data_IF_341420006328
#
_entry.id   IF_341420006328
#
_cell.length_a   1.000
_cell.length_b   1.000
_cell.length_c   1.000
_cell.angle_alpha   90.00
_cell.angle_beta   90.00
_cell.angle_gamma   90.00
#
_symmetry.space_group_name_H-M   'P 1'
#
loop_
_entity.id
_entity.type
_entity.pdbx_description
1 polymer ?
#
# COMPACT_ATOMS: atom_id res chain seq x y z
N UNK A 1 -7.23 14.66 -18.57
CA UNK A 1 -5.52 14.88 -18.27
C UNK A 1 -5.61 14.66 -16.67
N UNK A 2 -5.51 13.15 -17.27
CA UNK A 2 -5.41 11.94 -15.84
C UNK A 2 -3.98 12.47 -15.32
N UNK A 3 -2.64 12.67 -16.32
CA UNK A 3 -1.52 12.71 -16.92
C UNK A 3 -0.37 13.93 -15.53
N UNK A 4 -1.44 14.78 -15.77
CA UNK A 4 -0.72 16.28 -14.40
C UNK A 4 -1.56 15.99 -13.09
N UNK A 5 -2.27 14.73 -12.80
CA UNK A 5 -2.44 15.06 -11.33
C UNK A 5 -1.47 13.53 -11.12
N UNK A 6 -1.40 12.53 -11.72
CA UNK A 6 -0.48 11.84 -12.13
C UNK A 6 1.32 12.36 -11.48
N UNK A 7 1.53 13.19 -12.60
CA UNK A 7 2.73 14.18 -13.15
C UNK A 7 2.88 14.71 -11.74
N UNK A 8 1.89 15.18 -10.98
CA UNK A 8 2.53 16.07 -9.71
C UNK A 8 2.33 15.24 -8.40
N UNK A 9 2.01 14.09 -8.38
CA UNK A 9 1.65 13.30 -7.69
C UNK A 9 3.15 12.95 -7.21
N UNK A 10 3.52 12.57 -8.86
CA UNK A 10 5.24 11.86 -9.32
C UNK A 10 6.19 12.75 -8.56
N UNK A 11 5.88 14.19 -9.01
CA UNK A 11 6.76 15.22 -8.77
C UNK A 11 7.27 15.65 -7.47
N UNK A 12 5.94 14.69 -6.56
CA UNK A 12 6.41 15.40 -5.18
C UNK A 12 6.62 14.41 -4.49
N UNK A 13 6.04 12.96 -5.01
CA UNK A 13 6.92 11.26 -4.88
C UNK A 13 8.75 11.70 -5.16
N UNK A 14 8.90 11.97 -6.00
CA UNK A 14 10.46 12.36 -6.53
C UNK A 14 11.15 13.75 -5.53
N UNK A 15 10.07 14.58 -5.04
CA UNK A 15 10.57 15.61 -4.45
C UNK A 15 11.27 14.87 -2.64
N UNK A 16 10.14 14.38 -2.60
CA UNK A 16 10.42 13.51 -0.90
C UNK A 16 11.23 12.23 -1.08
N UNK A 17 11.48 11.64 -2.21
CA UNK A 17 12.73 10.25 -2.43
C UNK A 17 14.25 11.12 -2.39
N UNK A 18 14.10 12.45 -3.15
CA UNK A 18 15.21 13.15 -3.26
C UNK A 18 15.93 13.91 -2.15
N UNK A 19 14.92 14.30 -1.07
CA UNK A 19 15.46 14.70 -0.06
C UNK A 19 15.05 14.13 1.28
N UNK A 20 15.61 12.93 1.22
CA UNK A 20 15.77 11.73 2.31
C UNK A 20 16.21 12.26 3.06
N UNK A 21 17.15 13.11 3.64
CA UNK A 21 17.97 13.38 4.95
C UNK A 21 17.08 14.03 5.77
N UNK A 22 16.19 14.89 5.31
CA UNK A 22 15.13 15.65 6.45
C UNK A 22 14.22 15.04 7.01
N UNK A 23 13.91 13.86 5.95
CA UNK A 23 12.36 13.42 7.07
C UNK A 23 12.65 12.25 7.75
N UNK A 24 14.09 12.12 8.01
CA UNK A 24 14.17 10.75 8.87
C UNK A 24 14.72 11.16 10.30
N UNK A 25 14.02 12.08 10.85
CA UNK A 25 14.97 13.20 12.36
C UNK A 25 13.42 13.15 13.10
N UNK A 26 12.62 13.13 12.40
CA UNK A 26 11.52 13.16 14.00
C UNK A 26 10.13 11.44 13.67
N UNK A 27 10.57 11.04 14.00
CA UNK A 27 9.21 9.66 14.54
C UNK A 27 9.50 9.44 15.99
N UNK A 28 8.25 10.03 16.82
CA UNK A 28 7.79 9.78 18.15
C UNK A 28 6.89 9.10 17.99
N UNK A 29 6.63 7.60 18.30
CA UNK A 29 5.43 6.42 18.10
C UNK A 29 4.86 7.44 19.29
N UNK A 30 3.14 7.54 18.14
CA UNK A 30 2.17 7.44 18.81
C UNK A 30 1.20 6.90 17.16
N UNK A 31 1.05 5.84 17.52
CA UNK A 31 -0.11 5.07 17.03
C UNK A 31 -1.90 5.59 17.61
N UNK A 32 -2.35 6.31 16.74
CA UNK A 32 -3.76 6.59 16.51
C UNK A 32 -4.47 6.37 15.02
N UNK A 33 -5.09 6.13 15.03
CA UNK A 33 -5.83 5.45 13.92
C UNK A 33 -6.96 6.76 13.29
N UNK A 34 -6.30 7.77 13.90
CA UNK A 34 -7.27 8.92 13.18
C UNK A 34 -6.26 10.02 13.19
N UNK A 35 -5.69 10.88 12.06
CA UNK A 35 -5.36 12.19 11.56
C UNK A 35 -5.74 13.09 12.21
N UNK A 36 -5.27 14.03 13.40
CA UNK A 36 -5.94 14.98 13.58
C UNK A 36 -5.18 16.55 13.09
N UNK A 37 -6.68 17.54 12.79
CA UNK A 37 -5.84 18.70 11.86
C UNK A 37 -6.42 19.65 12.90
N UNK A 38 -5.82 20.18 13.67
CA UNK A 38 -6.22 21.02 14.37
C UNK A 38 -7.39 20.84 15.96
N UNK A 39 -8.74 21.11 15.64
CA UNK A 39 -9.64 20.52 16.68
C UNK A 39 -10.48 19.60 15.97
N UNK A 40 -10.27 19.59 14.83
CA UNK A 40 -11.23 18.84 13.77
C UNK A 40 -10.33 16.92 13.03
N UNK A 41 -11.36 16.36 13.40
CA UNK A 41 -11.38 14.78 13.09
C UNK A 41 -11.42 15.55 11.59
N UNK A 42 -10.17 14.42 10.55
CA UNK A 42 -10.34 14.35 9.70
C UNK A 42 -10.92 13.43 8.65
N UNK A 43 -11.84 12.54 9.39
CA UNK A 43 -12.92 11.97 8.67
C UNK A 43 -13.68 13.06 8.75
N UNK A 44 -14.12 13.67 9.57
CA UNK A 44 -15.03 14.59 9.78
C UNK A 44 -14.97 15.68 8.46
N UNK A 45 -13.71 16.05 8.39
CA UNK A 45 -13.55 17.11 6.92
C UNK A 45 -14.29 16.27 5.86
N UNK A 46 -13.29 15.36 5.69
CA UNK A 46 -13.43 14.86 4.27
C UNK A 46 -14.86 14.12 3.77
N UNK A 47 -15.81 13.84 4.98
CA UNK A 47 -17.49 13.53 4.54
C UNK A 47 -18.36 15.08 4.74
N UNK A 48 -17.54 16.01 5.38
CA UNK A 48 -18.31 17.25 5.58
C UNK A 48 -19.38 17.73 3.98
N UNK A 49 -20.06 17.70 4.17
CA UNK A 49 -21.31 18.35 3.31
C UNK A 49 -21.98 19.69 3.67
N UNK A 50 -21.49 20.90 3.74
CA UNK A 50 -22.73 22.19 4.59
C UNK A 50 -23.90 21.91 4.21
N UNK A 51 -24.04 22.02 2.74
CA UNK A 51 -25.84 22.59 2.01
C UNK A 51 -26.27 21.23 1.97
N UNK A 52 -25.55 20.19 1.98
CA UNK A 52 -26.10 18.66 1.95
C UNK A 52 -27.18 18.45 0.59
N UNK A 53 -26.23 19.34 -1.01
CA UNK A 53 -26.89 19.19 -2.01
C UNK A 53 -26.01 17.72 -2.62
N UNK A 54 -25.49 17.13 -1.68
CA UNK A 54 -24.72 15.37 -2.16
C UNK A 54 -23.02 16.12 -3.02
N UNK A 55 -22.70 17.22 -2.98
CA UNK A 55 -21.06 17.44 -2.90
C UNK A 55 -20.21 17.91 -1.41
N UNK A 56 -18.97 17.12 -1.32
CA UNK A 56 -18.69 17.42 -0.13
C UNK A 56 -17.61 18.75 -0.37
N UNK A 57 -17.64 19.45 1.07
CA UNK A 57 -17.48 21.05 1.10
C UNK A 57 -15.92 21.04 0.35
N UNK A 58 -14.86 20.16 0.31
CA UNK A 58 -13.68 20.13 -0.38
C UNK A 58 -13.66 19.91 -1.91
N UNK A 59 -14.59 19.55 -2.60
CA UNK A 59 -15.10 18.69 -3.91
C UNK A 59 -15.41 20.15 -4.44
N UNK A 60 -16.26 20.80 -3.63
CA UNK A 60 -17.03 22.14 -4.03
C UNK A 60 -16.03 23.18 -4.32
N UNK A 61 -15.04 23.54 -2.95
CA UNK A 61 -13.90 24.43 -3.02
C UNK A 61 -12.89 24.11 -4.43
N UNK A 62 -12.49 22.64 -5.34
CA UNK A 62 -12.15 22.47 -5.79
C UNK A 62 -12.52 23.19 -7.30
N UNK A 63 -14.00 23.09 -7.09
CA UNK A 63 -14.67 23.18 -8.41
C UNK A 63 -14.90 24.69 -8.77
N UNK A 64 -14.97 25.38 -7.48
CA UNK A 64 -14.84 26.49 -7.67
C UNK A 64 -16.61 27.04 -6.99
N UNK A 65 -17.43 26.14 -6.28
CA UNK A 65 -18.64 26.64 -5.77
C UNK A 65 -18.58 26.71 -4.20
N UNK A 66 -19.70 27.71 -3.75
CA UNK A 66 -19.35 27.41 -2.54
C UNK A 66 -20.09 26.48 -1.63
N UNK A 67 -19.71 25.97 -0.83
CA UNK A 67 -20.25 24.66 0.02
C UNK A 67 -21.66 25.51 1.13
N UNK A 68 -21.64 26.82 1.44
CA UNK A 68 -23.12 26.78 2.15
C UNK A 68 -24.31 27.28 1.16
N UNK A 69 -23.78 27.05 -0.04
CA UNK A 69 -24.95 27.01 -1.37
C UNK A 69 -25.34 25.49 -2.31
N UNK A 70 -26.44 25.27 -2.46
CA UNK A 70 -27.11 24.42 -3.61
C UNK A 70 -26.61 24.65 -4.73
N UNK A 71 -26.61 26.21 -4.54
CA UNK A 71 -26.53 26.79 -6.65
C UNK A 71 -25.85 28.06 -6.52
N UNK A 72 -24.91 27.66 -6.55
CA UNK A 72 -23.55 28.99 -5.90
C UNK A 72 -23.84 30.06 -6.24
N UNK A 73 -24.35 30.28 -8.02
CA UNK A 73 -24.33 31.49 -8.92
C UNK A 73 -26.20 32.14 -9.07
N UNK A 74 -26.83 31.04 -8.18
CA UNK A 74 -28.34 31.13 -8.16
C UNK A 74 -29.05 31.06 -9.74
N UNK A 75 -28.78 30.14 -10.38
CA UNK A 75 -29.43 30.39 -12.00
C UNK A 75 -30.24 29.13 -12.03
N UNK A 76 -30.55 28.37 -11.17
CA UNK A 76 -31.52 27.65 -11.20
C UNK A 76 -31.07 25.74 -11.20
N UNK A 77 -29.81 25.83 -11.76
CA UNK A 77 -29.07 24.47 -11.73
C UNK A 77 -28.43 23.90 -10.39
N UNK A 78 -28.43 23.37 -9.59
CA UNK A 78 -27.35 22.89 -8.28
C UNK A 78 -26.19 22.82 -8.72
N UNK A 79 -25.12 22.79 -7.94
CA UNK A 79 -23.73 22.29 -8.26
C UNK A 79 -23.42 21.18 -8.45
N UNK A 80 -24.15 19.64 -7.70
CA UNK A 80 -23.84 19.00 -8.04
C UNK A 80 -24.21 18.37 -9.56
N UNK A 81 -25.14 19.11 -10.33
CA UNK A 81 -25.65 18.81 -11.36
C UNK A 81 -24.57 19.39 -12.44
N UNK A 82 -23.89 20.80 -12.23
CA UNK A 82 -23.01 21.25 -13.09
C UNK A 82 -21.62 20.83 -12.72
N UNK A 83 -20.93 20.54 -11.67
CA UNK A 83 -19.90 19.61 -11.74
C UNK A 83 -19.97 17.96 -12.31
N UNK A 84 -21.13 17.33 -12.33
CA UNK A 84 -21.16 16.04 -13.15
C UNK A 84 -21.28 16.77 -14.68
N UNK A 85 -21.79 17.19 -15.08
CA UNK A 85 -22.09 17.90 -16.54
C UNK A 85 -20.50 17.96 -17.16
N UNK A 86 -19.95 19.14 -16.11
CA UNK A 86 -18.45 19.68 -16.74
C UNK A 86 -17.29 18.50 -16.11
N UNK A 87 -17.26 17.75 -15.56
CA UNK A 87 -16.73 16.29 -15.42
C UNK A 87 -16.65 15.24 -16.30
N UNK A 88 -18.09 15.17 -17.00
CA UNK A 88 -18.32 14.66 -18.07
C UNK A 88 -17.68 15.31 -19.49
N UNK A 89 -17.56 16.48 -19.57
CA UNK A 89 -17.23 17.42 -21.32
C UNK A 89 -16.02 17.41 -21.03
N UNK A 90 -15.20 17.01 -20.02
CA UNK A 90 -13.80 17.63 -19.80
C UNK A 90 -12.72 16.41 -19.77
N UNK A 91 -14.14 14.48 -19.87
CA UNK A 91 -12.77 13.70 -19.70
C UNK A 91 -12.43 13.55 -18.13
N UNK A 92 -12.76 14.21 -17.64
CA UNK A 92 -12.55 13.95 -15.85
C UNK A 92 -13.12 13.36 -15.52
N UNK A 93 -13.58 11.94 -15.29
CA UNK A 93 -14.07 11.73 -13.86
C UNK A 93 -13.26 11.24 -12.82
N UNK A 94 -13.34 11.88 -11.99
CA UNK A 94 -13.34 11.64 -10.22
C UNK A 94 -14.34 12.10 -9.87
N UNK A 95 -14.59 10.09 -9.52
CA UNK A 95 -16.06 9.73 -8.53
C UNK A 95 -17.16 10.30 -8.95
N UNK A 96 -17.96 10.67 -9.65
CA UNK A 96 -19.11 11.43 -10.22
C UNK A 96 -20.04 10.37 -10.34
N UNK A 97 -20.58 9.49 -9.92
CA UNK A 97 -21.82 8.65 -9.91
C UNK A 97 -22.50 8.99 -9.08
N UNK A 98 -23.56 9.03 -8.48
CA UNK A 98 -24.38 9.00 -7.67
C UNK A 98 -24.68 7.77 -7.24
N UNK A 99 -23.88 7.76 -6.06
CA UNK A 99 -24.43 6.51 -5.17
C UNK A 99 -24.78 6.50 -3.40
N UNK A 100 -26.13 6.11 -3.36
CA UNK A 100 -26.76 6.14 -2.44
C UNK A 100 -25.67 5.76 -0.85
N UNK A 101 -25.39 6.71 0.45
CA UNK A 101 -24.79 6.07 1.18
C UNK A 101 -24.64 5.03 1.08
N UNK A 102 -22.96 4.32 1.18
CA UNK A 102 -22.73 3.38 2.01
C UNK A 102 -21.45 2.35 1.10
N UNK A 103 -21.71 2.78 0.02
CA UNK A 103 -20.83 1.49 -1.13
C UNK A 103 -19.69 1.79 -2.04
N UNK A 104 -19.24 3.33 -1.72
CA UNK A 104 -18.49 3.69 -2.47
C UNK A 104 -16.99 2.96 -2.51
N UNK A 105 -16.19 2.10 -3.12
CA UNK A 105 -15.13 1.34 -3.13
C UNK A 105 -14.00 2.07 -3.68
N UNK A 106 -13.10 2.69 -2.40
CA UNK A 106 -12.33 3.40 -3.14
C UNK A 106 -10.96 2.92 -2.50
N UNK A 107 -9.97 3.50 -3.51
CA UNK A 107 -8.75 3.12 -3.38
C UNK A 107 -8.12 3.89 -2.13
N UNK A 108 -7.08 3.45 -1.86
CA UNK A 108 -5.70 4.20 -1.01
C UNK A 108 -5.65 5.18 -1.52
N UNK A 109 -5.33 5.62 -2.91
CA UNK A 109 -5.08 6.74 -4.11
C UNK A 109 -5.95 7.58 -3.91
N UNK A 110 -7.54 7.13 -3.90
CA UNK A 110 -8.61 7.66 -3.67
C UNK A 110 -8.63 8.50 -2.34
N UNK A 111 -8.88 7.70 -1.19
CA UNK A 111 -9.03 8.13 0.23
C UNK A 111 -7.53 9.27 0.33
N UNK A 112 -6.44 9.14 -0.01
CA UNK A 112 -5.51 9.99 0.39
C UNK A 112 -5.69 11.34 -0.83
N UNK A 113 -6.13 11.36 -2.19
CA UNK A 113 -6.22 12.33 -2.85
C UNK A 113 -7.54 13.26 -1.95
N UNK A 114 -8.53 12.50 -1.34
CA UNK A 114 -9.50 12.96 -0.75
C UNK A 114 -9.30 14.09 0.49
N UNK A 115 -7.83 13.04 1.10
CA UNK A 115 -7.78 13.35 2.99
C UNK A 115 -7.33 14.78 2.24
N UNK A 116 -6.13 14.97 1.58
CA UNK A 116 -4.85 15.65 0.60
C UNK A 116 -5.82 17.29 0.53
N UNK A 117 -6.72 16.93 -0.80
CA UNK A 117 -7.96 18.26 -0.76
C UNK A 117 -8.16 18.77 0.30
N UNK A 118 -8.86 17.67 1.12
CA UNK A 118 -9.31 18.24 1.46
C UNK A 118 -9.51 19.35 2.89
N UNK A 119 -7.78 18.55 3.43
CA UNK A 119 -6.68 19.79 3.93
C UNK A 119 -6.42 21.26 3.13
N UNK A 120 -6.47 20.92 1.62
CA UNK A 120 -5.78 22.36 1.06
C UNK A 120 -6.90 23.10 0.78
N UNK A 121 -7.84 22.43 1.00
CA UNK A 121 -9.47 23.13 0.93
C UNK A 121 -9.11 23.86 2.26
N UNK A 122 -9.80 23.11 3.47
CA UNK A 122 -9.71 24.40 4.62
C UNK A 122 -8.51 25.30 4.60
N UNK A 123 -7.26 25.03 3.90
CA UNK A 123 -6.38 25.85 4.22
C UNK A 123 -6.53 27.28 3.42
N UNK A 124 -6.87 26.66 1.78
CA UNK A 124 -7.65 27.90 1.13
C UNK A 124 -8.55 28.88 1.53
N UNK A 125 -9.13 28.43 2.32
CA UNK A 125 -10.18 29.08 2.93
C UNK A 125 -9.98 30.23 4.45
N UNK A 126 -9.22 29.56 5.05
CA UNK A 126 -8.42 30.38 6.15
C UNK A 126 -7.08 31.14 5.71
N UNK A 127 -6.26 31.59 4.20
CA UNK A 127 -5.33 32.22 4.06
C UNK A 127 -3.85 31.77 4.34
N UNK A 128 -3.29 30.62 4.79
CA UNK A 128 -2.16 30.07 4.98
C UNK A 128 -2.21 28.58 4.87
N UNK A 129 -1.31 28.48 3.84
CA UNK A 129 -0.58 27.35 4.31
C UNK A 129 1.07 27.11 4.79
N UNK A 130 0.58 26.91 6.02
CA UNK A 130 2.10 27.21 6.95
C UNK A 130 2.62 25.50 6.49
N UNK A 131 4.15 25.65 6.37
CA UNK A 131 5.26 24.49 6.68
C UNK A 131 4.72 23.34 7.16
N UNK A 132 4.08 23.64 8.97
CA UNK A 132 3.70 22.71 9.52
C UNK A 132 2.71 21.79 9.03
N UNK A 133 2.03 22.35 8.15
CA UNK A 133 0.37 21.48 7.86
C UNK A 133 0.67 20.87 7.08
N UNK A 134 2.31 21.17 5.68
CA UNK A 134 2.88 20.64 4.60
C UNK A 134 3.52 19.18 5.42
N UNK A 135 4.11 19.46 6.23
CA UNK A 135 5.31 18.86 6.95
C UNK A 135 3.89 17.47 7.82
N UNK A 136 2.84 17.83 8.33
CA UNK A 136 1.58 16.92 8.33
C UNK A 136 1.65 15.81 7.25
N UNK A 137 0.76 16.35 6.31
CA UNK A 137 0.76 15.96 5.43
C UNK A 137 1.43 14.88 4.37
N UNK A 138 2.77 15.19 4.71
CA UNK A 138 3.99 14.38 3.97
C UNK A 138 4.07 12.88 4.92
N UNK A 139 3.99 13.33 6.35
CA UNK A 139 4.12 12.43 7.61
C UNK A 139 3.15 11.58 7.20
N UNK A 140 1.77 11.90 7.21
CA UNK A 140 0.98 11.09 6.80
C UNK A 140 1.65 9.77 5.49
N UNK A 141 1.81 10.99 4.59
CA UNK A 141 1.95 10.49 3.43
C UNK A 141 2.97 8.80 3.79
N UNK A 142 3.83 9.48 3.81
CA UNK A 142 5.07 8.18 4.94
C UNK A 142 4.82 7.24 5.54
N UNK A 143 3.85 7.56 6.39
CA UNK A 143 3.22 6.43 7.14
C UNK A 143 2.34 5.39 6.36
N UNK A 144 1.27 6.02 5.49
CA UNK A 144 0.83 4.97 5.27
C UNK A 144 1.51 4.35 3.68
N UNK A 145 2.56 4.79 3.25
CA UNK A 145 3.82 4.05 2.58
C UNK A 145 4.47 3.17 3.18
N UNK A 146 4.74 2.89 4.93
CA UNK A 146 5.63 2.31 5.54
C UNK A 146 4.58 1.41 6.54
N UNK A 147 2.77 1.47 6.03
CA UNK A 147 2.25 0.68 6.91
C UNK A 147 1.66 -0.36 5.82
N UNK A 148 1.60 -0.88 5.14
CA UNK A 148 0.53 -2.16 4.06
C UNK A 148 0.23 -2.75 5.33
N UNK A 149 -0.71 -2.94 5.27
CA UNK A 149 -1.51 -4.39 5.77
C UNK A 149 -0.85 -5.76 5.01
N UNK A 150 -1.02 -6.72 5.40
CA UNK A 150 -0.71 -7.85 5.30
C UNK A 150 -2.18 -8.57 5.49
N UNK A 151 -2.41 -8.88 4.14
CA UNK A 151 -4.17 -9.63 3.84
C UNK A 151 -4.26 -10.76 4.64
N UNK A 152 -3.24 -11.60 4.08
CA UNK A 152 -3.55 -13.12 4.76
C UNK A 152 -1.78 -13.49 5.31
N UNK A 153 -2.41 -14.00 7.00
CA UNK A 153 -1.31 -14.75 7.59
C UNK A 153 -1.85 -16.03 7.85
N UNK A 154 -1.18 -16.85 8.34
CA UNK A 154 -0.90 -18.17 8.08
C UNK A 154 -0.77 -18.46 9.67
N UNK A 155 -1.22 -19.33 10.80
CA UNK A 155 -1.44 -19.49 11.65
C UNK A 155 -0.95 -20.79 12.17
N UNK A 156 -0.81 -21.12 13.49
CA UNK A 156 -0.14 -22.49 13.78
C UNK A 156 -0.77 -23.76 13.40
N UNK A 157 -2.23 -23.41 13.30
CA UNK A 157 -3.29 -24.77 12.76
C UNK A 157 -3.02 -24.74 11.54
N UNK A 158 -2.49 -23.64 10.68
CA UNK A 158 -1.88 -24.05 8.85
C UNK A 158 -1.23 -24.84 8.68
N UNK A 159 -0.15 -24.96 9.40
CA UNK A 159 1.17 -26.11 9.00
C UNK A 159 1.00 -26.98 10.11
N UNK A 160 1.18 -28.39 9.40
CA UNK A 160 1.26 -29.46 9.74
C UNK A 160 2.77 -29.89 10.57
N UNK A 161 2.09 -29.92 12.24
CA UNK A 161 3.28 -30.39 13.31
C UNK A 161 3.17 -31.56 13.13
N UNK A 162 4.80 -32.17 13.28
CA UNK A 162 5.13 -33.31 13.38
C UNK A 162 4.76 -33.95 14.98
N UNK A 163 4.61 -35.58 15.17
CA UNK A 163 4.09 -36.18 16.42
C UNK A 163 5.72 -35.90 17.17
N UNK A 164 6.69 -36.25 16.85
CA UNK A 164 7.78 -35.86 17.38
C UNK A 164 9.65 -34.73 17.13
N UNK A 165 10.02 -34.21 18.36
CA UNK A 165 11.38 -33.76 17.70
C UNK A 165 12.78 -34.54 17.64
N UNK A 166 12.42 -35.26 16.95
CA UNK A 166 13.44 -36.74 16.68
C UNK A 166 14.09 -36.31 16.03
N UNK A 167 15.85 -36.68 15.57
CA UNK A 167 16.65 -36.69 14.50
C UNK A 167 16.71 -36.77 13.66
N UNK A 168 15.70 -38.36 13.21
CA UNK A 168 15.13 -38.53 12.09
C UNK A 168 13.96 -37.47 11.34
N UNK A 169 13.18 -37.03 12.84
CA UNK A 169 11.95 -36.29 12.10
C UNK A 169 12.32 -34.58 11.87
N UNK A 170 14.10 -34.23 12.20
CA UNK A 170 14.60 -32.99 11.73
C UNK A 170 15.09 -33.50 10.45
N UNK A 171 15.89 -34.34 10.63
CA UNK A 171 16.54 -34.78 8.79
C UNK A 171 14.98 -34.70 7.73
N UNK A 172 13.86 -35.28 7.84
CA UNK A 172 12.87 -35.09 7.16
C UNK A 172 12.35 -33.96 7.08
N UNK A 173 12.22 -33.64 7.73
CA UNK A 173 12.40 -31.97 7.24
C UNK A 173 13.21 -31.25 6.45
N UNK A 174 14.28 -31.56 6.61
CA UNK A 174 15.62 -30.50 5.67
C UNK A 174 15.62 -31.05 4.72
N UNK A 175 15.20 -32.42 4.27
CA UNK A 175 15.22 -32.81 3.39
C UNK A 175 14.04 -32.76 2.27
N UNK A 176 12.91 -32.60 3.20
CA UNK A 176 11.72 -32.08 2.54
C UNK A 176 11.81 -30.41 1.88
N UNK A 177 12.58 -29.51 2.98
CA UNK A 177 12.43 -28.21 2.55
C UNK A 177 13.70 -28.29 1.78
N UNK A 178 14.56 -28.80 1.44
CA UNK A 178 15.77 -28.99 0.29
C UNK A 178 15.11 -29.37 -1.12
N UNK A 179 14.09 -30.54 -0.76
CA UNK A 179 13.82 -31.29 -2.14
C UNK A 179 12.68 -29.65 -2.71
N UNK A 180 11.69 -29.23 -1.80
CA UNK A 180 11.01 -27.95 -2.31
C UNK A 180 11.43 -26.47 -3.08
N UNK A 181 12.31 -26.78 -2.45
CA UNK A 181 13.73 -25.19 -2.74
C UNK A 181 14.24 -25.59 -4.18
N UNK A 182 15.13 -27.05 -4.50
CA UNK A 182 14.95 -27.36 -6.10
C UNK A 182 14.40 -27.53 -6.85
N UNK A 183 12.83 -28.03 -5.97
CA UNK A 183 11.79 -27.89 -7.29
C UNK A 183 11.41 -26.46 -7.66
N UNK A 184 11.60 -25.62 -7.21
CA UNK A 184 11.19 -24.18 -7.35
C UNK A 184 12.59 -22.89 -7.72
N UNK A 185 13.10 -23.48 -8.05
CA UNK A 185 14.51 -22.62 -8.41
C UNK A 185 14.61 -21.25 -8.72
N UNK A 186 15.42 -20.70 -7.75
CA UNK A 186 15.47 -19.21 -8.67
C UNK A 186 15.51 -18.69 -9.69
N UNK A 187 14.69 -17.71 -10.22
CA UNK A 187 14.91 -17.38 -11.96
C UNK A 187 15.10 -16.13 -11.40
N UNK A 188 14.38 -15.19 -12.17
CA UNK A 188 14.43 -13.96 -12.42
C UNK A 188 13.46 -13.64 -11.13
N UNK A 189 14.37 -12.43 -10.89
CA UNK A 189 13.98 -11.34 -9.57
C UNK A 189 12.85 -10.42 -10.03
N UNK A 190 12.46 -9.88 -8.40
CA UNK A 190 11.54 -8.54 -8.80
C UNK A 190 12.50 -7.59 -8.63
N UNK A 191 13.28 -7.06 -8.29
CA UNK A 191 14.56 -6.48 -8.42
C UNK A 191 15.12 -6.03 -10.08
N UNK A 192 15.00 -7.15 -10.50
CA UNK A 192 15.50 -7.10 -11.84
C UNK A 192 14.59 -6.60 -13.33
N UNK A 193 13.12 -6.84 -12.41
CA UNK A 193 11.95 -6.51 -13.04
C UNK A 193 11.46 -4.75 -12.74
N UNK A 194 12.15 -4.41 -11.70
CA UNK A 194 11.61 -3.27 -11.20
C UNK A 194 12.98 -2.56 -11.94
N UNK A 195 14.41 -2.56 -12.38
CA UNK A 195 15.04 -1.92 -13.05
C UNK A 195 14.72 -1.48 -14.35
N UNK A 196 13.79 -2.23 -14.76
CA UNK A 196 13.41 -2.37 -16.65
C UNK A 196 11.98 -1.19 -15.99
N UNK A 197 11.35 -1.93 -15.24
CA UNK A 197 9.94 -0.63 -14.95
C UNK A 197 10.43 0.68 -15.12
N UNK A 198 12.04 0.69 -14.38
CA UNK A 198 12.71 2.25 -13.99
C UNK A 198 13.55 2.28 -15.58
N UNK A 199 12.74 3.18 -16.45
CA UNK A 199 13.25 3.36 -17.43
C UNK A 199 14.46 4.57 -17.83
N UNK A 200 13.85 5.74 -17.13
CA UNK A 200 14.98 6.77 -16.87
C UNK A 200 14.21 7.35 -15.55
N UNK A 201 14.69 8.76 -15.26
CA UNK A 201 14.11 9.67 -13.37
C UNK A 201 12.70 10.32 -13.77
N UNK A 202 12.56 10.29 -15.17
CA UNK A 202 10.61 10.40 -15.80
C UNK A 202 9.78 9.72 -16.63
N UNK A 203 10.32 8.46 -16.75
CA UNK A 203 9.62 7.18 -17.44
C UNK A 203 9.52 6.05 -16.76
N UNK A 204 8.31 5.65 -16.84
CA UNK A 204 8.49 4.13 -16.23
C UNK A 204 7.30 3.17 -17.06
N UNK A 205 7.97 1.99 -17.23
CA UNK A 205 7.62 1.21 -18.49
C UNK A 205 6.73 -0.12 -18.02
N UNK A 206 5.15 0.27 -17.45
CA UNK A 206 4.18 -0.70 -16.77
C UNK A 206 3.77 -1.99 -17.51
N UNK A 207 4.27 -2.05 -18.06
CA UNK A 207 4.24 -3.39 -19.72
C UNK A 207 4.94 -4.51 -19.11
N UNK A 208 6.02 -4.15 -18.56
CA UNK A 208 7.10 -4.73 -17.94
C UNK A 208 6.69 -5.56 -16.07
N UNK A 209 5.72 -4.83 -15.61
CA UNK A 209 5.37 -5.11 -14.45
C UNK A 209 4.54 -6.61 -14.63
N UNK A 210 3.53 -7.34 -15.96
CA UNK A 210 3.13 -8.72 -16.38
C UNK A 210 4.68 -9.62 -15.98
N UNK A 211 5.53 -8.88 -15.86
CA UNK A 211 6.77 -10.23 -15.34
C UNK A 211 7.00 -10.40 -13.99
N UNK A 212 6.47 -10.22 -13.42
CA UNK A 212 6.09 -10.38 -11.78
C UNK A 212 4.91 -11.50 -11.38
N UNK A 213 4.10 -11.33 -12.30
CA UNK A 213 3.21 -13.24 -12.19
C UNK A 213 4.38 -14.15 -12.30
N UNK A 214 5.06 -14.68 -12.83
CA UNK A 214 5.65 -16.19 -12.73
C UNK A 214 6.58 -16.20 -10.95
N UNK A 215 6.69 -14.59 -10.90
CA UNK A 215 7.33 -15.01 -9.96
C UNK A 215 6.30 -14.84 -8.33
N UNK A 216 5.62 -14.15 -8.88
CA UNK A 216 4.14 -14.50 -7.61
C UNK A 216 3.68 -16.07 -7.37
N UNK A 217 3.65 -16.63 -8.22
CA UNK A 217 2.81 -17.80 -8.76
C UNK A 217 4.04 -18.59 -8.34
N UNK A 218 5.77 -18.47 -8.18
CA UNK A 218 6.92 -19.54 -7.78
C UNK A 218 6.69 -19.27 -5.96
N UNK A 219 6.87 -17.90 -5.33
CA UNK A 219 6.49 -18.32 -4.36
C UNK A 219 5.15 -18.62 -3.11
N UNK A 220 3.99 -18.29 -4.19
CA UNK A 220 2.60 -19.27 -3.97
C UNK A 220 2.90 -20.38 -3.82
N UNK A 221 3.61 -21.41 -5.16
CA UNK A 221 3.76 -22.62 -5.00
C UNK A 221 4.89 -22.93 -3.92
N UNK A 222 5.49 -22.25 -3.26
CA UNK A 222 6.85 -22.28 -1.72
C UNK A 222 5.73 -22.37 -1.02
N UNK A 223 5.00 -21.42 -1.26
CA UNK A 223 4.04 -21.12 0.43
C UNK A 223 3.52 -22.71 0.79
N UNK A 224 2.70 -22.98 -0.37
CA UNK A 224 1.40 -24.34 -0.47
C UNK A 224 2.12 -25.58 -0.14
N UNK A 225 3.88 -25.48 -0.94
CA UNK A 225 4.71 -26.92 -0.30
C UNK A 225 5.08 -26.85 0.98
N UNK A 226 5.53 -25.48 1.93
CA UNK A 226 6.02 -25.56 3.10
C UNK A 226 4.78 -25.76 4.06
N UNK A 227 3.31 -25.51 3.66
CA UNK A 227 2.29 -25.97 4.75
C UNK A 227 1.98 -26.86 4.67
N UNK A 228 2.49 -28.01 3.83
CA UNK A 228 2.06 -29.83 3.82
C UNK A 228 3.76 -30.32 3.99
N UNK A 229 4.88 -29.36 4.38
CA UNK A 229 5.75 -30.44 4.82
C UNK A 229 5.37 -30.40 7.04
N UNK A 230 5.74 -31.89 7.08
CA UNK A 230 5.43 -32.01 8.49
C UNK A 230 6.89 -31.41 9.58
N UNK A 231 6.18 -30.72 10.47
CA UNK A 231 7.39 -29.66 10.91
C UNK A 231 7.76 -30.15 12.43
N UNK A 232 8.93 -30.89 12.71
CA UNK A 232 9.35 -30.67 14.08
C UNK A 232 8.78 -29.19 14.95
N UNK A 233 7.86 -29.91 16.31
CA UNK A 233 7.15 -28.88 17.37
C UNK A 233 8.17 -27.94 17.71
N UNK A 234 9.39 -28.29 17.73
CA UNK A 234 10.84 -26.86 17.85
C UNK A 234 10.74 -25.97 17.01
N UNK A 235 11.20 -26.88 15.51
CA UNK A 235 11.15 -25.61 14.97
C UNK A 235 9.58 -25.11 14.09
N UNK A 236 7.93 -25.35 14.69
CA UNK A 236 7.07 -25.11 14.12
C UNK A 236 6.96 -23.25 14.09
N UNK A 237 7.36 -22.58 15.49
CA UNK A 237 7.44 -21.10 15.09
C UNK A 237 7.95 -20.25 13.89
N UNK A 238 9.54 -20.73 13.94
CA UNK A 238 10.00 -20.20 12.92
C UNK A 238 9.89 -20.81 11.35
N UNK A 239 8.91 -21.94 11.54
CA UNK A 239 8.54 -22.38 10.03
C UNK A 239 7.42 -21.34 9.57
N UNK A 240 6.56 -20.79 10.49
CA UNK A 240 5.40 -20.12 10.45
C UNK A 240 6.09 -18.97 9.70
N UNK A 241 6.80 -18.44 10.66
CA UNK A 241 7.57 -17.54 10.51
C UNK A 241 7.73 -17.00 9.26
N UNK A 242 8.23 -17.60 8.31
CA UNK A 242 8.78 -18.01 6.97
C UNK A 242 8.27 -17.95 6.02
N UNK A 243 7.26 -18.70 6.29
CA UNK A 243 5.67 -18.86 5.73
C UNK A 243 4.69 -17.67 5.46
N UNK A 244 4.99 -16.84 6.80
CA UNK A 244 3.82 -15.77 6.57
C UNK A 244 5.01 -14.63 6.20
N UNK A 245 6.22 -14.36 6.23
CA UNK A 245 7.05 -13.58 5.55
C UNK A 245 7.11 -13.92 3.85
N UNK A 246 7.30 -14.88 3.54
CA UNK A 246 6.77 -14.73 1.88
C UNK A 246 5.29 -14.71 1.58
N UNK A 247 4.76 -15.05 2.15
CA UNK A 247 3.28 -14.21 2.27
C UNK A 247 3.20 -13.06 1.86
N UNK A 248 3.37 -12.44 2.42
CA UNK A 248 3.82 -10.82 2.94
C UNK A 248 4.55 -10.47 1.46
N UNK A 249 5.67 -11.26 0.85
CA UNK A 249 6.86 -10.87 -0.10
C UNK A 249 5.57 -11.54 -1.42
N UNK A 250 4.96 -12.67 -1.56
CA UNK A 250 3.63 -12.64 -2.53
C UNK A 250 2.56 -11.29 -2.68
N UNK A 251 2.15 -10.74 -1.68
CA UNK A 251 1.33 -9.70 -1.31
C UNK A 251 1.84 -8.43 -2.19
N UNK A 252 2.80 -8.02 -1.38
CA UNK A 252 3.75 -6.91 -1.46
C UNK A 252 4.25 -7.16 -3.04
N UNK A 253 4.99 -7.89 -4.13
CA UNK A 253 4.85 -8.16 -5.34
C UNK A 253 3.79 -7.76 -5.97
N UNK A 254 2.73 -8.37 -5.65
CA UNK A 254 1.51 -8.53 -6.48
C UNK A 254 0.70 -6.53 -5.92
N UNK A 255 1.41 -6.43 -5.29
CA UNK A 255 0.98 -4.68 -4.87
C UNK A 255 1.39 -3.49 -5.97
N UNK A 256 2.65 -4.10 -6.04
CA UNK A 256 3.55 -3.47 -7.36
C UNK A 256 2.93 -3.17 -8.69
N UNK A 257 1.96 -4.25 -8.60
CA UNK A 257 1.35 -4.09 -10.29
C UNK A 257 0.26 -2.95 -10.39
N UNK A 258 -0.28 -3.02 -9.20
CA UNK A 258 -1.04 -1.75 -8.81
C UNK A 258 -0.81 -0.15 -9.06
N UNK A 259 0.17 -0.47 -10.24
CA UNK A 259 0.59 1.30 -10.22
C UNK A 259 0.12 2.69 -11.24
N UNK A 260 -0.48 1.79 -12.16
CA UNK A 260 -1.74 2.47 -12.60
C UNK A 260 -3.28 2.73 -11.78
N UNK A 261 -3.58 1.95 -11.11
CA UNK A 261 -4.83 1.61 -10.44
C UNK A 261 -4.67 2.22 -8.59
N UNK A 262 -3.57 2.12 -8.22
CA UNK A 262 -3.78 2.39 -6.91
C UNK A 262 -2.14 2.59 -6.48
N UNK A 263 -1.21 3.93 -7.11
CA UNK A 263 0.02 4.34 -6.91
C UNK A 263 0.15 4.43 -5.25
N UNK A 264 -0.19 4.67 -4.49
CA UNK A 264 -0.36 4.83 -2.81
C UNK A 264 -0.16 3.30 -2.89
N UNK A 265 -0.43 2.22 -2.99
CA UNK A 265 -0.64 0.40 -2.16
C UNK A 265 1.05 0.46 -3.46
N UNK A 266 1.43 0.45 -4.70
CA UNK A 266 2.19 0.40 -5.26
C UNK A 266 3.77 1.03 -4.69
N UNK A 267 3.68 2.01 -4.18
CA UNK A 267 5.01 3.00 -4.02
C UNK A 267 5.15 2.20 -2.64
N UNK A 268 4.02 2.37 -1.76
CA UNK A 268 4.25 1.47 -0.66
C UNK A 268 4.79 0.00 -0.62
N UNK A 269 4.32 -0.69 -1.51
CA UNK A 269 4.78 -2.10 -1.77
C UNK A 269 6.16 -1.95 -2.52
N UNK A 270 6.62 -1.34 -3.07
CA UNK A 270 8.00 -1.14 -3.78
C UNK A 270 9.19 -0.57 -2.64
N UNK A 271 8.61 0.25 -1.28
CA UNK A 271 9.31 0.81 -0.75
C UNK A 271 9.35 -0.14 0.52
N UNK A 272 8.79 -1.16 0.73
CA UNK A 272 8.83 -1.91 1.96
C UNK A 272 9.37 -3.50 1.01
N UNK A 273 10.03 -3.23 -0.14
CA UNK A 273 9.97 -4.52 -0.97
C UNK A 273 11.75 -5.31 0.14
N UNK A 274 12.88 -3.97 0.18
CA UNK A 274 13.78 -4.62 0.90
C UNK A 274 13.89 -4.81 2.29
N UNK A 275 12.94 -4.22 3.10
CA UNK A 275 12.61 -4.76 4.65
C UNK A 275 12.17 -6.47 4.39
N UNK A 276 11.44 -6.45 3.35
CA UNK A 276 10.55 -7.79 3.46
C UNK A 276 11.82 -8.59 2.75
N UNK A 277 12.40 -8.55 1.88
CA UNK A 277 13.69 -9.67 1.67
C UNK A 277 14.74 -9.97 2.92
N UNK A 278 14.95 -8.51 3.41
CA UNK A 278 15.85 -8.68 4.68
C UNK A 278 15.24 -9.32 5.97
N UNK A 279 14.27 -9.22 6.19
CA UNK A 279 13.29 -10.29 6.73
C UNK A 279 13.63 -12.06 6.26
N UNK A 280 13.06 -11.82 4.99
CA UNK A 280 13.64 -13.75 4.23
C UNK A 280 14.50 -13.78 4.26
N UNK A 281 15.72 -13.11 3.99
CA UNK A 281 17.29 -13.76 4.52
C UNK A 281 17.59 -14.36 6.08
N UNK A 282 17.06 -13.13 6.97
CA UNK A 282 17.38 -13.42 8.41
C UNK A 282 16.62 -14.26 9.02
N UNK A 283 15.49 -15.48 8.46
CA UNK A 283 14.54 -15.77 8.98
C UNK A 283 15.03 -17.05 8.47
N UNK A 284 15.30 -17.26 7.29
CA UNK A 284 15.76 -18.71 6.56
C UNK A 284 17.51 -18.79 6.85
N UNK A 285 18.07 -17.71 7.52
CA UNK A 285 19.77 -18.21 8.05
C UNK A 285 19.59 -18.87 9.35
N UNK A 286 18.38 -18.37 10.31
CA UNK A 286 18.18 -18.71 11.35
C UNK A 286 17.41 -20.22 11.42
N UNK A 287 16.53 -20.56 10.48
CA UNK A 287 15.85 -21.63 10.32
C UNK A 287 17.19 -22.61 9.99
N UNK A 288 18.11 -22.17 8.86
CA UNK A 288 18.87 -23.17 8.56
C UNK A 288 20.50 -23.45 9.58
N UNK A 289 20.49 -22.57 10.81
CA UNK A 289 21.53 -22.89 11.86
C UNK A 289 20.56 -23.35 12.78
N UNK A 290 19.44 -23.24 13.55
CA UNK A 290 18.59 -24.14 14.36
C UNK A 290 19.00 -25.11 13.99
N UNK A 291 18.36 -25.77 12.55
CA UNK A 291 18.37 -27.46 11.59
C UNK A 291 19.68 -27.87 11.80
N UNK A 292 20.96 -27.28 11.37
CA UNK A 292 22.29 -27.67 11.82
C UNK A 292 22.92 -27.92 13.02
N UNK A 293 22.37 -27.61 14.10
CA UNK A 293 22.84 -27.75 15.10
C UNK A 293 21.68 -28.72 15.61
N UNK A 294 20.53 -29.31 15.95
CA UNK A 294 19.71 -30.15 15.48
C UNK A 294 20.27 -31.60 15.34
N UNK A 295 21.03 -31.04 14.19
CA UNK A 295 21.58 -32.63 13.28
C UNK A 295 22.63 -32.92 13.77
N UNK A 296 23.59 -32.00 13.90
CA UNK A 296 25.19 -32.80 14.61
C UNK A 296 24.66 -33.56 16.09
#
# INVERSE_FOLDING_TARGET
MPWIAFAVLFLLALFFIKNKSSLLNSVKNESTTGLSYGDAILEDLVNKDTDLDGVYDWEESLWGTDPTKKDTDDDGVLDNLEIKDLSAQGGLVPGGQQVELGNEKLTETDKFSREFFSIVATLNQNGLVDLATVDKLGSSLADRIKNTLQRKMFSISDIKIASSDTLQAVKNYDNALTSLYKKYPTGKTVMEVLQKFMVDENNVDVNVLSELDPIIIRIQKIITGLLEISVPKSLASIHLELVNILQKLSENTSDIKLYESDVIVALSAIGQYEANITALETTSNKLGTIIEQKLK
#
